data_IF_680183383968
#
_entry.id   IF_680183383968
#
_cell.length_a   1.000
_cell.length_b   1.000
_cell.length_c   1.000
_cell.angle_alpha   90.00
_cell.angle_beta   90.00
_cell.angle_gamma   90.00
#
_symmetry.space_group_name_H-M   'P 1'
#
loop_
_entity.id
_entity.type
_entity.pdbx_description
1 polymer ?
#
# COMPACT_ATOMS: atom_id res chain seq x y z
N UNK A 1 30.68 -13.01 -15.05
CA UNK A 1 29.34 -13.98 -14.80
C UNK A 1 29.89 -13.71 -13.01
N UNK A 2 28.88 -12.97 -12.36
CA UNK A 2 27.29 -12.50 -12.13
C UNK A 2 27.34 -11.02 -11.59
N UNK A 3 26.54 -10.34 -12.55
CA UNK A 3 26.45 -9.32 -11.92
C UNK A 3 24.79 -10.00 -11.32
N UNK A 4 24.71 -9.64 -10.02
CA UNK A 4 23.39 -10.01 -9.25
C UNK A 4 23.15 -8.88 -8.12
N UNK A 5 22.98 -7.67 -9.00
CA UNK A 5 22.31 -6.29 -8.25
C UNK A 5 21.32 -6.51 -7.50
N UNK A 6 20.92 -7.42 -7.07
CA UNK A 6 19.92 -7.78 -6.91
C UNK A 6 20.13 -8.69 -5.13
N UNK A 7 19.73 -8.01 -3.64
CA UNK A 7 19.94 -7.92 -2.88
C UNK A 7 18.51 -9.26 -2.24
N UNK A 8 18.43 -10.14 -2.61
CA UNK A 8 17.30 -11.41 -2.86
C UNK A 8 17.02 -10.95 -0.96
N UNK A 9 17.80 -11.26 -0.71
CA UNK A 9 17.26 -11.33 0.93
C UNK A 9 16.54 -9.93 1.44
N UNK A 10 16.78 -8.79 1.10
CA UNK A 10 15.54 -7.76 1.32
C UNK A 10 14.58 -7.41 0.41
N UNK A 11 14.30 -8.15 -1.21
CA UNK A 11 13.16 -8.48 -1.14
C UNK A 11 12.53 -9.89 -0.69
N UNK A 12 13.03 -10.63 0.22
CA UNK A 12 12.36 -11.54 0.65
C UNK A 12 12.02 -10.98 2.05
N UNK A 13 13.04 -9.96 2.84
CA UNK A 13 12.31 -9.32 4.07
C UNK A 13 10.75 -8.83 3.58
N UNK A 14 11.39 -7.72 2.51
CA UNK A 14 9.66 -6.98 2.23
C UNK A 14 8.69 -8.06 1.71
N UNK A 15 8.50 -9.36 0.90
CA UNK A 15 8.03 -10.21 0.92
C UNK A 15 7.15 -10.74 2.15
N UNK A 16 7.68 -10.58 3.37
CA UNK A 16 7.62 -10.88 5.07
C UNK A 16 6.66 -9.86 5.45
N UNK A 17 7.10 -8.40 5.18
CA UNK A 17 7.10 -7.58 5.64
C UNK A 17 5.06 -7.41 5.06
N UNK A 18 5.10 -7.65 3.65
CA UNK A 18 3.58 -8.01 2.80
C UNK A 18 2.89 -9.37 3.62
N UNK A 19 3.64 -10.22 3.55
CA UNK A 19 2.69 -11.01 4.44
C UNK A 19 2.44 -11.34 6.07
N UNK A 20 3.06 -10.44 6.49
CA UNK A 20 2.02 -9.82 7.75
C UNK A 20 1.68 -8.77 7.75
N UNK A 21 1.25 -7.83 7.27
CA UNK A 21 0.30 -7.24 7.21
C UNK A 21 -0.85 -7.71 6.40
N UNK A 22 -0.73 -8.54 5.54
CA UNK A 22 -2.06 -9.38 5.03
C UNK A 22 -2.71 -10.44 6.41
N UNK A 23 -1.52 -10.74 7.25
CA UNK A 23 -1.96 -11.82 8.08
C UNK A 23 -2.64 -11.04 9.44
N UNK A 24 -2.00 -9.46 9.56
CA UNK A 24 -2.40 -8.41 10.95
C UNK A 24 -3.66 -8.01 10.57
N UNK A 25 -4.29 -7.78 9.06
CA UNK A 25 -5.96 -7.45 8.35
C UNK A 25 -6.43 -9.06 8.61
N UNK A 26 -6.22 -10.12 8.52
CA UNK A 26 -7.23 -11.51 8.85
C UNK A 26 -7.11 -11.73 10.57
N UNK A 27 -6.44 -11.08 11.11
CA UNK A 27 -6.42 -11.10 12.50
C UNK A 27 -7.68 -10.09 12.92
N UNK A 28 -7.37 -8.59 12.33
CA UNK A 28 -8.06 -7.62 12.71
C UNK A 28 -9.65 -8.27 12.19
N UNK A 29 -9.97 -9.01 11.45
CA UNK A 29 -11.08 -8.90 10.68
C UNK A 29 -11.87 -10.46 11.75
N UNK A 30 -11.07 -11.27 11.95
CA UNK A 30 -11.24 -12.78 12.86
C UNK A 30 -11.51 -12.19 14.35
N UNK A 31 -10.91 -11.06 14.70
CA UNK A 31 -11.14 -10.87 16.14
C UNK A 31 -10.06 -11.36 17.14
N UNK A 32 -9.33 -12.20 16.62
CA UNK A 32 -8.11 -12.70 17.44
C UNK A 32 -6.52 -12.18 17.33
N UNK A 33 -6.12 -12.20 18.41
CA UNK A 33 -5.13 -10.94 18.49
C UNK A 33 -3.85 -11.67 19.37
N UNK A 34 -2.97 -12.00 18.29
CA UNK A 34 -1.74 -12.14 18.64
C UNK A 34 -0.74 -11.16 18.76
N UNK A 35 0.02 -11.22 19.74
CA UNK A 35 0.67 -9.78 20.17
C UNK A 35 2.16 -10.02 19.05
N UNK A 36 2.19 -8.51 18.65
CA UNK A 36 2.94 -7.80 17.42
C UNK A 36 2.68 -8.36 15.74
N UNK A 37 2.23 -9.69 15.81
CA UNK A 37 1.56 -9.79 14.56
C UNK A 37 0.17 -9.52 13.98
N UNK A 38 -0.67 -9.35 15.13
CA UNK A 38 -2.39 -8.44 15.07
C UNK A 38 -2.14 -7.12 15.02
N UNK A 39 -0.80 -6.39 15.07
CA UNK A 39 -0.60 -5.22 14.67
C UNK A 39 0.01 -5.24 12.98
N UNK A 40 -1.42 -4.66 12.26
CA UNK A 40 -1.04 -4.35 10.70
C UNK A 40 0.04 -3.04 10.28
N UNK A 41 0.11 -2.38 11.16
CA UNK A 41 0.77 -0.89 11.06
C UNK A 41 2.10 -1.09 10.98
N UNK A 42 2.61 -1.69 12.24
CA UNK A 42 4.17 -2.86 12.36
C UNK A 42 4.34 -3.04 10.70
N UNK A 43 3.78 -4.14 10.28
CA UNK A 43 4.10 -4.41 8.97
C UNK A 43 4.48 -3.74 7.79
N UNK A 44 3.24 -2.58 7.86
CA UNK A 44 3.27 -1.69 6.50
C UNK A 44 4.37 -0.73 7.23
N UNK A 45 4.81 -0.55 8.68
CA UNK A 45 6.11 0.54 8.56
C UNK A 45 7.44 0.01 8.09
N UNK A 46 7.78 -1.51 8.34
CA UNK A 46 8.64 -2.77 7.72
C UNK A 46 8.88 -2.33 6.40
N UNK A 47 7.74 -2.66 5.41
CA UNK A 47 7.73 -2.80 4.21
C UNK A 47 7.86 -1.24 3.75
N UNK A 48 7.48 -0.04 3.99
CA UNK A 48 7.89 1.44 3.59
C UNK A 48 9.30 1.34 3.76
N UNK A 49 9.74 1.23 4.80
CA UNK A 49 11.32 1.29 5.19
C UNK A 49 12.14 0.87 4.61
N UNK A 50 12.00 -0.40 4.15
CA UNK A 50 12.60 -1.12 3.31
C UNK A 50 12.19 -0.40 1.71
N UNK A 51 11.41 -0.69 1.47
CA UNK A 51 11.03 0.15 0.08
C UNK A 51 11.92 1.25 -0.35
N UNK A 52 12.09 1.83 0.65
CA UNK A 52 12.54 3.45 0.50
C UNK A 52 13.60 3.22 0.48
N UNK A 53 14.19 2.31 1.56
CA UNK A 53 15.87 2.05 1.37
C UNK A 53 16.49 1.15 0.10
N UNK A 54 15.62 0.86 -0.48
CA UNK A 54 16.09 -0.39 -1.75
C UNK A 54 15.88 0.15 -3.21
N UNK A 55 15.21 1.41 -2.95
CA UNK A 55 14.59 3.12 -3.64
C UNK A 55 15.76 3.31 -4.23
N UNK A 56 16.88 3.65 -2.74
CA UNK A 56 17.67 4.66 -2.88
C UNK A 56 18.72 4.42 -3.19
N UNK A 57 19.36 2.84 -2.62
CA UNK A 57 20.00 1.65 -3.03
C UNK A 57 20.18 1.44 -4.17
N UNK A 58 19.68 1.26 -5.44
CA UNK A 58 19.29 0.72 -7.08
C UNK A 58 19.47 2.09 -7.85
N UNK A 59 19.02 3.31 -7.41
CA UNK A 59 19.31 4.48 -7.58
C UNK A 59 21.00 4.58 -7.48
N UNK A 60 21.40 4.78 -6.35
CA UNK A 60 22.59 4.90 -6.12
C UNK A 60 23.79 4.26 -7.21
N UNK A 61 23.43 2.94 -7.69
CA UNK A 61 23.88 1.98 -8.42
C UNK A 61 23.93 2.60 -9.50
N UNK A 62 22.75 3.03 -10.11
CA UNK A 62 22.59 3.84 -11.23
C UNK A 62 23.12 4.91 -11.57
N UNK A 63 24.00 5.66 -10.59
CA UNK A 63 24.41 7.17 -10.21
C UNK A 63 25.45 7.48 -12.07
N UNK A 64 26.33 6.13 -12.59
CA UNK A 64 27.26 6.25 -13.52
C UNK A 64 26.26 6.62 -14.66
N UNK A 65 25.39 6.25 -15.14
CA UNK A 65 23.92 6.28 -16.39
C UNK A 65 23.14 7.39 -15.72
N UNK A 66 22.62 7.82 -14.81
CA UNK A 66 21.45 8.15 -13.99
C UNK A 66 22.21 9.29 -13.46
N UNK A 67 22.40 10.24 -13.33
CA UNK A 67 23.12 11.60 -12.42
C UNK A 67 22.41 12.25 -11.82
N UNK A 68 21.97 12.52 -10.51
CA UNK A 68 21.48 13.45 -10.07
C UNK A 68 21.39 14.52 -10.10
N UNK A 69 22.77 14.84 -10.42
CA UNK A 69 22.48 16.49 -10.61
C UNK A 69 21.88 16.98 -11.88
N UNK A 70 21.27 15.87 -12.53
CA UNK A 70 20.12 16.09 -13.75
C UNK A 70 18.55 16.17 -13.68
N UNK A 71 17.94 17.37 -13.72
CA UNK A 71 16.67 17.48 -13.49
C UNK A 71 15.91 16.42 -14.16
N UNK A 72 16.52 16.11 -15.79
CA UNK A 72 15.76 14.86 -16.10
C UNK A 72 15.41 13.47 -15.50
N UNK A 73 16.91 12.96 -14.65
CA UNK A 73 16.57 12.07 -14.05
C UNK A 73 15.42 11.47 -13.12
N UNK A 74 15.21 13.17 -12.55
CA UNK A 74 13.94 13.18 -11.44
C UNK A 74 12.72 12.90 -12.14
N UNK A 75 12.70 13.69 -13.26
CA UNK A 75 11.27 13.82 -14.14
C UNK A 75 11.06 12.42 -14.66
N UNK A 76 11.95 11.61 -14.87
CA UNK A 76 12.31 10.21 -15.64
C UNK A 76 11.74 9.64 -14.33
N UNK A 77 12.21 9.29 -13.14
CA UNK A 77 12.00 8.55 -12.21
C UNK A 77 10.32 8.79 -11.70
N UNK A 78 9.94 10.25 -11.51
CA UNK A 78 8.83 10.21 -10.96
C UNK A 78 7.67 10.04 -12.17
N UNK A 79 7.89 10.01 -13.37
CA UNK A 79 7.27 9.91 -14.09
C UNK A 79 6.78 8.06 -14.57
N UNK A 80 7.87 7.66 -14.62
CA UNK A 80 7.55 6.01 -14.15
C UNK A 80 6.94 5.44 -12.62
N UNK A 81 7.26 6.52 -11.88
CA UNK A 81 6.13 5.72 -10.80
C UNK A 81 4.99 6.06 -11.19
N UNK A 82 4.59 7.63 -11.54
CA UNK A 82 3.06 8.29 -11.68
C UNK A 82 2.52 6.75 -12.30
N UNK A 83 3.03 6.82 -13.72
CA UNK A 83 2.19 5.44 -14.72
C UNK A 83 2.61 4.47 -14.12
N UNK A 84 3.16 3.86 -13.17
CA UNK A 84 3.20 2.78 -12.56
C UNK A 84 2.05 2.05 -11.43
N UNK A 85 1.55 3.65 -10.72
CA UNK A 85 1.15 3.71 -9.78
C UNK A 85 -0.72 3.91 -9.46
N UNK A 86 -0.60 4.95 -10.50
CA UNK A 86 -1.92 5.89 -10.81
C UNK A 86 -2.96 4.63 -12.06
N UNK A 87 -2.56 3.96 -12.68
CA UNK A 87 -3.86 3.08 -13.40
C UNK A 87 -4.44 1.67 -12.22
N UNK A 88 -3.46 1.29 -11.48
CA UNK A 88 -4.28 0.78 -10.54
C UNK A 88 -4.62 1.44 -9.48
N UNK A 89 -4.40 2.61 -9.30
CA UNK A 89 -4.97 3.33 -8.42
C UNK A 89 -6.35 3.91 -8.79
N UNK A 90 -6.41 4.37 -9.96
CA UNK A 90 -7.59 4.38 -10.84
C UNK A 90 -8.96 3.47 -10.54
N UNK A 91 -8.23 2.22 -11.03
CA UNK A 91 -9.15 1.10 -10.99
C UNK A 91 -9.59 0.69 -9.52
N UNK A 92 -8.98 0.66 -8.53
CA UNK A 92 -9.11 0.52 -7.34
C UNK A 92 -10.01 0.97 -6.62
N UNK A 93 -9.98 3.08 -6.89
CA UNK A 93 -10.91 3.72 -6.75
C UNK A 93 -11.97 3.33 -7.08
N UNK A 94 -12.46 3.13 -8.35
CA UNK A 94 -13.68 3.07 -9.14
C UNK A 94 -14.29 2.14 -8.56
N UNK A 95 -13.86 0.84 -8.02
CA UNK A 95 -14.50 -0.27 -7.43
C UNK A 95 -14.63 0.14 -6.17
N UNK A 96 -14.18 0.96 -5.22
CA UNK A 96 -13.85 0.64 -3.66
C UNK A 96 -15.37 2.28 -4.13
N UNK A 97 -15.62 3.09 -4.82
CA UNK A 97 -16.60 3.81 -5.00
C UNK A 97 -18.13 2.99 -5.44
N UNK A 98 -17.76 2.07 -6.54
CA UNK A 98 -19.37 1.54 -7.32
C UNK A 98 -19.55 0.77 -5.88
N UNK A 99 -18.83 -0.46 -5.68
CA UNK A 99 -18.82 -1.59 -4.31
C UNK A 99 -19.19 -1.20 -2.78
N UNK A 100 -18.79 0.64 -2.72
CA UNK A 100 -18.98 1.19 -1.19
C UNK A 100 -20.37 0.69 -0.45
N UNK A 101 -21.30 0.43 -1.09
CA UNK A 101 -22.34 -0.47 -0.32
C UNK A 101 -22.39 -1.45 0.33
N UNK A 102 -21.87 -2.44 -0.48
CA UNK A 102 -21.78 -3.64 -0.54
C UNK A 102 -20.63 -4.28 0.76
N UNK A 103 -19.35 -3.30 0.32
CA UNK A 103 -18.13 -3.28 1.20
C UNK A 103 -19.16 -2.95 2.75
N UNK A 104 -19.28 -1.96 2.53
CA UNK A 104 -19.55 -1.28 4.03
C UNK A 104 -20.94 -2.48 4.63
N UNK A 105 -21.86 -2.77 4.25
CA UNK A 105 -23.06 -4.21 4.64
C UNK A 105 -21.95 -5.45 5.15
N UNK A 106 -21.02 -5.87 4.43
CA UNK A 106 -19.94 -6.81 4.75
C UNK A 106 -19.57 -6.62 5.80
N UNK A 107 -18.94 -5.06 5.85
CA UNK A 107 -18.20 -4.78 7.63
C UNK A 107 -18.53 -4.67 8.23
N UNK A 108 -19.96 -4.48 8.39
CA UNK A 108 -21.10 -4.30 9.54
C UNK A 108 -21.08 -5.27 10.12
N UNK A 109 -21.32 -7.27 9.27
CA UNK A 109 -21.55 -7.97 9.32
C UNK A 109 -20.31 -8.26 10.05
N UNK A 110 -19.04 -8.43 9.73
CA UNK A 110 -18.19 -8.70 10.71
C UNK A 110 -17.41 -7.75 11.72
N UNK A 111 -17.88 -6.62 12.01
CA UNK A 111 -18.00 -5.83 13.24
C UNK A 111 -18.58 -6.57 14.12
N UNK A 112 -19.60 -6.63 13.90
CA UNK A 112 -21.01 -7.09 14.49
C UNK A 112 -20.61 -8.71 15.13
N UNK A 113 -20.21 -9.41 14.33
CA UNK A 113 -19.85 -10.61 14.59
C UNK A 113 -18.06 -10.89 15.68
N UNK A 114 -17.10 -10.07 15.55
CA UNK A 114 -16.39 -9.53 16.24
C UNK A 114 -16.16 -8.77 17.74
N UNK A 115 -17.60 -8.24 18.15
CA UNK A 115 -18.14 -7.02 18.64
C UNK A 115 -17.47 -6.09 18.56
N UNK A 116 -17.07 -5.70 17.46
CA UNK A 116 -16.30 -4.02 17.25
C UNK A 116 -17.61 -3.29 16.79
N UNK A 117 -17.26 -1.92 17.41
CA UNK A 117 -17.94 -0.26 17.29
C UNK A 117 -17.84 -0.56 15.45
N UNK A 118 -19.51 -0.47 14.87
CA UNK A 118 -19.22 -0.84 13.22
C UNK A 118 -18.70 0.55 12.68
N UNK A 119 -17.85 0.95 11.79
CA UNK A 119 -17.36 2.03 10.93
C UNK A 119 -18.30 3.08 10.40
N UNK A 120 -18.05 4.35 10.31
CA UNK A 120 -18.72 5.17 10.28
C UNK A 120 -19.22 4.93 8.71
N UNK A 121 -20.56 5.05 8.43
CA UNK A 121 -21.12 5.35 6.79
C UNK A 121 -20.59 5.91 5.67
N UNK A 122 -20.17 6.82 6.46
CA UNK A 122 -19.75 8.03 5.41
C UNK A 122 -18.53 7.45 5.08
N UNK A 123 -17.82 6.96 5.26
CA UNK A 123 -16.35 6.00 4.74
C UNK A 123 -16.57 5.49 3.51
N UNK A 124 -17.27 4.60 3.52
CA UNK A 124 -17.76 3.86 2.20
C UNK A 124 -19.05 4.17 1.32
N UNK A 125 -19.60 5.14 1.85
CA UNK A 125 -21.26 5.97 1.17
C UNK A 125 -20.72 7.08 0.41
N UNK A 126 -20.00 7.52 0.93
CA UNK A 126 -19.91 9.23 0.30
C UNK A 126 -19.49 9.30 -0.88
N UNK A 127 -20.32 8.77 -2.18
CA UNK A 127 -19.80 9.79 -3.38
C UNK A 127 -20.13 10.91 -3.97
N UNK A 128 -20.19 11.78 -2.77
CA UNK A 128 -20.18 13.17 -3.20
C UNK A 128 -18.97 13.87 -4.19
N UNK A 129 -19.26 14.97 -4.83
CA UNK A 129 -18.82 15.34 -5.76
C UNK A 129 -16.92 15.71 -4.73
N UNK A 130 -17.33 16.70 -4.04
CA UNK A 130 -16.17 16.84 -3.32
C UNK A 130 -14.97 15.87 -3.15
N UNK A 131 -15.87 14.75 -2.33
CA UNK A 131 -15.09 13.15 -2.01
C UNK A 131 -14.64 13.25 -3.46
N UNK A 132 -14.95 13.00 -4.46
CA UNK A 132 -14.58 12.46 -5.64
C UNK A 132 -13.05 13.27 -6.34
N UNK A 133 -13.27 14.52 -5.74
CA UNK A 133 -12.36 15.92 -5.93
C UNK A 133 -11.21 15.49 -5.46
N UNK A 134 -11.53 15.02 -3.95
CA UNK A 134 -10.59 14.78 -2.83
C UNK A 134 -9.70 13.79 -3.36
N UNK A 135 -9.98 12.95 -4.38
CA UNK A 135 -9.03 11.21 -4.82
C UNK A 135 -8.14 11.89 -6.51
N UNK A 136 -8.82 13.24 -6.85
CA UNK A 136 -8.13 13.61 -8.28
C UNK A 136 -7.56 14.78 -8.06
N UNK A 137 -6.92 15.47 -7.12
CA UNK A 137 -6.25 16.30 -6.84
C UNK A 137 -4.91 15.81 -5.73
#
# INVERSE_FOLDING_TARGET
>A
MTESSRIECLDGLRAAAALWVLVGHCLLLTGWHLPVLGDPALGVDLFIMLSGFLMVFHYQLRQDKEPWQRPETWLKFWTRRYFRIAPLFYVVLFFALALGPYVYESRTVIDAFVGRVPQAPERYLDSSLKNIFAHLT
#
